data_IF_997853724277
#
_entry.id   IF_997853724277
#
_cell.length_a   1.000
_cell.length_b   1.000
_cell.length_c   1.000
_cell.angle_alpha   90.00
_cell.angle_beta   90.00
_cell.angle_gamma   90.00
#
_symmetry.space_group_name_H-M   'P 1'
#
loop_
_entity.id
_entity.type
_entity.pdbx_description
1 polymer ?
#
# COMPACT_ATOMS: atom_id res chain seq x y z
N UNK A 1 -4.49 -19.65 3.03
CA UNK A 1 -3.62 -19.33 3.48
C UNK A 1 -3.69 -17.35 3.49
N UNK A 2 -3.53 -16.94 5.15
CA UNK A 2 -3.78 -15.39 5.57
C UNK A 2 -2.55 -14.81 5.44
N UNK A 3 -2.37 -13.18 4.46
CA UNK A 3 -1.54 -12.90 4.90
C UNK A 3 -1.34 -11.24 5.36
N UNK A 4 -0.30 -11.15 5.43
CA UNK A 4 -0.04 -9.73 6.36
C UNK A 4 -1.13 -8.48 5.52
N UNK A 5 -1.87 -7.47 6.17
CA UNK A 5 -2.69 -6.65 5.46
C UNK A 5 -2.31 -5.57 4.65
N UNK A 6 -1.01 -5.05 5.35
CA UNK A 6 -0.27 -4.18 4.24
C UNK A 6 0.59 -4.81 3.08
N UNK A 7 0.65 -5.78 3.29
CA UNK A 7 1.43 -6.40 1.74
C UNK A 7 -0.08 -6.83 0.81
N UNK A 8 -1.00 -6.63 1.53
CA UNK A 8 -2.53 -6.99 0.96
C UNK A 8 -2.80 -5.52 0.00
N UNK A 9 -2.74 -4.73 0.72
CA UNK A 9 -2.44 -3.15 0.16
C UNK A 9 -1.42 -3.19 -0.76
N UNK A 10 -0.29 -3.03 -0.58
CA UNK A 10 1.26 -2.96 -1.73
C UNK A 10 0.43 -3.82 -3.13
N UNK A 11 0.05 -5.12 -2.81
CA UNK A 11 -0.50 -5.61 -3.96
C UNK A 11 -1.85 -4.88 -4.64
N UNK A 12 -2.97 -4.50 -3.79
CA UNK A 12 -3.73 -3.45 -4.20
C UNK A 12 -3.04 -2.44 -4.88
N UNK A 13 -2.37 -1.68 -4.47
CA UNK A 13 -1.54 -0.51 -4.69
C UNK A 13 -0.63 -0.87 -6.18
N UNK A 14 0.09 -1.98 -6.21
CA UNK A 14 0.42 -2.11 -7.55
C UNK A 14 -0.59 -2.72 -8.68
N UNK A 15 -1.32 -3.06 -8.54
CA UNK A 15 -2.99 -3.79 -9.54
C UNK A 15 -3.46 -2.23 -9.87
N UNK A 16 -3.35 -1.21 -9.36
CA UNK A 16 -3.95 0.32 -9.10
C UNK A 16 -2.83 1.18 -10.15
N UNK A 17 -1.79 1.05 -10.41
CA UNK A 17 -0.80 1.99 -10.11
C UNK A 17 -0.17 1.52 -11.66
N UNK A 18 0.53 0.08 -11.78
CA UNK A 18 1.00 -0.61 -12.98
C UNK A 18 0.16 -0.84 -13.58
N UNK A 19 -0.86 -1.87 -13.18
CA UNK A 19 -2.32 -2.15 -14.27
C UNK A 19 -3.38 -1.40 -14.50
N UNK A 20 -3.31 0.00 -13.98
CA UNK A 20 -4.55 0.73 -13.64
C UNK A 20 -6.07 0.14 -14.12
N UNK A 21 -5.76 -0.87 -12.86
CA UNK A 21 -7.47 -1.29 -12.62
C UNK A 21 -7.79 -0.17 -11.24
N UNK A 22 -8.77 -0.90 -11.52
CA UNK A 22 -9.77 0.58 -10.17
C UNK A 22 -9.88 -0.25 -8.74
N UNK A 23 -9.78 0.60 -7.90
CA UNK A 23 -9.62 -0.59 -6.55
C UNK A 23 -10.58 -0.88 -5.84
N UNK A 24 -11.84 -0.05 -6.18
CA UNK A 24 -12.90 -0.96 -5.73
C UNK A 24 -12.90 -2.83 -5.92
N UNK A 25 -12.99 -3.12 -6.47
CA UNK A 25 -12.52 -4.35 -7.15
C UNK A 25 -11.56 -5.27 -6.48
N UNK A 26 -10.46 -4.86 -6.32
CA UNK A 26 -9.41 -5.15 -5.98
C UNK A 26 -9.30 -5.37 -4.49
N UNK A 27 -9.93 -3.98 -3.73
CA UNK A 27 -10.21 -4.70 -2.46
C UNK A 27 -10.98 -5.70 -1.90
N UNK A 28 -11.84 -5.80 -2.59
CA UNK A 28 -13.06 -7.19 -2.26
C UNK A 28 -11.71 -8.28 -2.74
N UNK A 29 -11.45 -8.42 -3.76
CA UNK A 29 -10.50 -9.54 -4.00
C UNK A 29 -9.61 -10.15 -2.94
N UNK A 30 -8.50 -8.68 -2.27
CA UNK A 30 -7.27 -8.47 -1.39
C UNK A 30 -8.49 -9.06 0.18
N UNK A 31 -9.20 -8.40 0.25
CA UNK A 31 -9.73 -8.97 1.50
C UNK A 31 -10.63 -9.92 1.90
N UNK A 32 -10.12 -11.15 0.70
CA UNK A 32 -10.70 -12.68 0.89
C UNK A 32 -8.97 -13.25 1.59
N UNK A 33 -8.11 -12.33 1.19
CA UNK A 33 -6.80 -13.11 1.90
C UNK A 33 -5.92 -12.37 3.03
N UNK A 34 -7.42 -11.65 3.74
CA UNK A 34 -6.75 -11.11 4.73
C UNK A 34 -7.26 -11.33 6.32
N UNK A 35 -7.22 -11.39 7.05
CA UNK A 35 -8.12 -11.64 8.49
C UNK A 35 -8.94 -11.25 8.30
N UNK A 36 -10.37 -11.68 9.59
CA UNK A 36 -11.62 -10.83 9.27
C UNK A 36 -11.48 -8.94 10.16
N UNK A 37 -10.81 -9.40 11.23
CA UNK A 37 -10.25 -7.97 11.99
C UNK A 37 -9.63 -7.29 11.05
N UNK A 38 -8.77 -7.42 10.06
CA UNK A 38 -7.97 -6.31 9.48
C UNK A 38 -8.52 -5.95 7.92
N UNK A 39 -9.74 -6.67 7.89
CA UNK A 39 -10.28 -5.76 6.35
C UNK A 39 -10.32 -4.24 6.82
N UNK A 40 -11.26 -3.98 7.46
CA UNK A 40 -11.02 -2.65 7.61
C UNK A 40 -10.00 -1.79 7.74
N UNK A 41 -8.64 -1.74 8.02
CA UNK A 41 -7.37 -1.09 8.03
C UNK A 41 -7.17 -1.69 6.51
N UNK A 42 -7.18 -2.80 5.77
CA UNK A 42 -6.86 -2.63 4.26
C UNK A 42 -7.79 -1.87 3.46
N UNK A 43 -9.15 -1.43 3.73
CA UNK A 43 -9.58 -0.28 3.43
C UNK A 43 -9.09 1.04 3.95
N UNK A 44 -8.60 1.18 4.75
CA UNK A 44 -8.12 2.46 5.28
C UNK A 44 -6.78 2.89 4.42
N UNK A 45 -5.81 1.65 4.23
CA UNK A 45 -4.49 2.08 3.77
C UNK A 45 -5.15 2.43 2.47
N UNK A 46 -5.40 1.20 1.77
CA UNK A 46 -5.63 1.80 -0.07
C UNK A 46 -5.94 2.63 -0.20
N UNK A 47 -7.31 3.39 0.67
CA UNK A 47 -8.04 4.39 -0.02
C UNK A 47 -7.40 5.75 0.36
N UNK A 48 -6.39 5.19 1.26
CA UNK A 48 -5.48 7.13 1.58
C UNK A 48 -4.78 6.40 0.75
N UNK A 49 -3.60 5.92 0.28
CA UNK A 49 -2.27 5.50 0.14
C UNK A 49 -2.76 6.18 -1.02
N UNK A 50 -3.87 5.85 -2.23
CA UNK A 50 -4.71 6.33 -3.64
C UNK A 50 -5.11 7.67 -3.77
N UNK A 51 -5.32 8.27 -2.49
CA UNK A 51 -5.68 9.56 -2.28
C UNK A 51 -4.31 10.42 -1.92
N UNK A 52 -3.28 9.79 -1.12
CA UNK A 52 -2.18 10.48 -1.25
C UNK A 52 -1.35 10.17 -2.04
N UNK A 53 -1.16 9.47 -3.01
CA UNK A 53 -0.03 8.96 -4.11
C UNK A 53 0.68 9.45 -4.79
N UNK A 54 0.11 10.97 -5.44
CA UNK A 54 1.56 11.75 -5.85
C UNK A 54 2.33 12.25 -4.98
N UNK A 55 2.27 12.41 -3.82
CA UNK A 55 3.19 12.78 -2.85
C UNK A 55 3.89 11.54 -2.05
N UNK A 56 3.37 10.70 -1.58
CA UNK A 56 4.13 9.28 -1.23
C UNK A 56 4.61 9.00 -2.30
N UNK A 57 4.46 9.01 -3.66
CA UNK A 57 5.32 8.49 -4.97
C UNK A 57 6.65 9.56 -4.83
N UNK A 58 6.60 10.64 -5.06
CA UNK A 58 7.50 11.72 -4.91
C UNK A 58 8.53 11.62 -3.88
N UNK A 59 7.69 11.31 -2.34
CA UNK A 59 8.99 11.37 -1.59
C UNK A 59 9.46 9.66 -1.49
N UNK A 60 8.63 8.51 -1.96
CA UNK A 60 9.42 7.51 -2.19
C UNK A 60 10.66 7.35 -3.00
N UNK A 61 10.66 8.26 -3.85
CA UNK A 61 11.92 8.24 -4.98
C UNK A 61 12.78 9.72 -4.56
N UNK A 62 12.36 10.35 -3.61
CA UNK A 62 13.30 11.24 -3.43
C UNK A 62 14.32 10.61 -1.72
N UNK A 63 13.94 9.93 -1.09
CA UNK A 63 14.28 8.92 -0.03
C UNK A 63 14.81 7.75 -0.29
N UNK A 64 15.39 7.55 -1.61
CA UNK A 64 16.01 6.39 -2.41
C UNK A 64 16.99 7.45 -2.91
N UNK A 65 18.60 6.76 -2.96
CA UNK A 65 19.57 7.14 -3.60
C UNK A 65 19.77 6.80 -5.13
N UNK A 66 19.10 5.03 -5.13
CA UNK A 66 19.34 4.56 -6.42
C UNK A 66 17.94 4.15 -6.37
N UNK A 67 16.90 4.26 -7.68
CA UNK A 67 15.63 3.73 -7.64
C UNK A 67 15.84 1.54 -7.40
N UNK A 68 14.86 1.16 -7.12
CA UNK A 68 14.55 0.41 -6.64
C UNK A 68 14.80 -0.71 -8.35
N UNK A 69 15.23 -1.75 -8.82
CA UNK A 69 15.39 -2.39 -9.52
C UNK A 69 13.94 -3.31 -9.80
N UNK A 70 13.43 -3.29 -11.63
CA UNK A 70 12.28 -3.50 -11.62
C UNK A 70 11.72 -4.71 -10.76
N UNK A 71 12.05 -5.97 -10.42
CA UNK A 71 11.95 -6.90 -9.49
C UNK A 71 11.20 -6.50 -8.04
N UNK A 72 11.93 -5.59 -7.93
CA UNK A 72 11.50 -5.54 -6.52
C UNK A 72 10.42 -4.08 -6.03
N UNK A 73 9.15 -4.19 -7.29
CA UNK A 73 8.24 -3.39 -7.41
C UNK A 73 7.13 -3.49 -6.30
N UNK A 74 6.94 -4.60 -5.88
CA UNK A 74 6.85 -5.13 -4.76
C UNK A 74 7.21 -4.33 -3.27
N UNK A 75 8.55 -3.91 -3.02
CA UNK A 75 9.22 -3.52 -2.19
C UNK A 75 8.92 -1.95 -2.01
N UNK A 76 8.57 -1.81 -3.17
CA UNK A 76 8.05 0.11 -3.47
C UNK A 76 7.00 0.24 -2.92
N UNK A 77 6.14 -0.50 -3.50
CA UNK A 77 4.41 -0.75 -3.18
C UNK A 77 4.27 -0.46 -1.66
N UNK A 78 5.49 -1.49 -1.03
CA UNK A 78 5.72 -1.66 0.79
C UNK A 78 5.67 -0.49 1.33
N UNK A 79 6.60 0.38 0.75
CA UNK A 79 7.45 2.07 1.36
C UNK A 79 6.19 2.69 0.91
N UNK A 80 5.40 2.46 -0.37
CA UNK A 80 4.50 3.70 -0.35
C UNK A 80 2.99 2.99 0.82
N UNK A 81 2.77 2.05 1.09
CA UNK A 81 2.01 1.68 2.09
C UNK A 81 2.73 2.84 3.74
N UNK A 82 3.94 2.34 3.79
CA UNK A 82 4.73 2.79 5.29
C UNK A 82 4.66 4.57 5.19
N UNK A 83 4.92 5.04 3.88
CA UNK A 83 4.90 6.53 4.13
C UNK A 83 3.59 7.08 4.31
N UNK A 84 2.72 5.93 3.66
CA UNK A 84 0.78 6.49 4.04
C UNK A 84 0.88 6.75 5.44
N UNK A 85 1.17 5.38 6.09
CA UNK A 85 0.32 5.42 7.84
C UNK A 85 1.40 6.40 8.57
N UNK A 86 2.72 6.31 8.04
CA UNK A 86 3.57 7.81 9.12
C UNK A 86 3.27 8.91 8.83
N UNK A 87 2.77 9.17 7.62
CA UNK A 87 2.59 10.75 7.00
C UNK A 87 1.08 11.22 7.15
N UNK A 88 0.06 10.40 6.78
CA UNK A 88 -1.11 10.56 7.09
C UNK A 88 -2.11 9.67 7.95
N UNK A 89 -1.50 8.74 8.38
CA UNK A 89 -2.67 7.85 9.72
C UNK A 89 -1.88 8.34 11.25
N UNK A 90 -2.70 7.89 12.32
CA UNK A 90 -3.46 7.58 13.29
C UNK A 90 -2.31 6.62 14.06
N UNK A 91 -1.99 5.63 13.21
CA UNK A 91 -0.99 4.56 13.38
C UNK A 91 0.01 4.87 14.13
N UNK A 92 0.59 4.51 15.04
CA UNK A 92 1.40 4.98 16.20
C UNK A 92 2.68 4.13 14.76
N UNK A 93 4.05 5.58 15.09
CA UNK A 93 5.12 5.38 14.26
C UNK A 93 5.95 4.09 14.23
N UNK A 94 6.19 2.98 15.48
CA UNK A 94 6.79 2.06 15.42
C UNK A 94 6.15 0.68 14.98
N UNK A 95 4.56 1.06 15.17
CA UNK A 95 3.80 0.18 14.73
C UNK A 95 2.74 0.14 12.95
N UNK A 96 3.98 0.89 12.15
CA UNK A 96 3.94 1.64 11.04
C UNK A 96 3.84 0.47 10.09
#
# INVERSE_FOLDING_TARGET
MSINCRAGAALALLDVVDKQKSLTPLLVRYAEKIPANDKGLLQHICYGSCRHFFSINALSKMLLEHPLPEDARPVQALMWVGLYQLAYSDISEHAA
#
